data_IF_842127758972
#
_entry.id   IF_842127758972
#
_cell.length_a   1.000
_cell.length_b   1.000
_cell.length_c   1.000
_cell.angle_alpha   90.00
_cell.angle_beta   90.00
_cell.angle_gamma   90.00
#
_symmetry.space_group_name_H-M   'P 1'
#
loop_
_entity.id
_entity.type
_entity.pdbx_description
1 polymer ?
#
# COMPACT_ATOMS: atom_id res chain seq x y z
N UNK A 1 23.20 -28.71 -34.21
CA UNK A 1 22.98 -27.01 -33.64
C UNK A 1 23.98 -26.54 -33.25
N UNK A 2 24.82 -25.19 -34.03
CA UNK A 2 25.77 -25.55 -32.94
C UNK A 2 25.73 -24.09 -32.15
N UNK A 3 26.09 -24.35 -30.95
CA UNK A 3 26.11 -23.02 -29.83
C UNK A 3 26.61 -21.70 -30.11
N UNK A 4 25.39 -20.70 -30.19
CA UNK A 4 26.40 -19.28 -31.14
C UNK A 4 27.37 -19.07 -29.79
N UNK A 5 28.31 -18.96 -31.14
CA UNK A 5 30.06 -18.16 -30.01
C UNK A 5 29.59 -17.14 -29.05
N UNK A 6 30.20 -16.79 -27.86
CA UNK A 6 30.56 -15.76 -26.90
C UNK A 6 30.39 -14.62 -27.28
N UNK A 7 30.76 -14.31 -28.58
CA UNK A 7 30.98 -12.82 -29.04
C UNK A 7 29.52 -12.62 -29.19
N UNK A 8 28.77 -13.83 -30.22
CA UNK A 8 27.75 -13.24 -30.59
C UNK A 8 26.54 -13.27 -29.38
N UNK A 9 26.36 -14.27 -28.44
CA UNK A 9 25.94 -13.62 -27.18
C UNK A 9 26.14 -12.61 -26.60
N UNK A 10 27.15 -12.05 -26.46
CA UNK A 10 27.89 -10.61 -25.91
C UNK A 10 26.72 -9.64 -26.57
N UNK A 11 27.05 -9.43 -27.57
CA UNK A 11 26.40 -8.88 -28.81
C UNK A 11 24.94 -8.76 -28.99
N UNK A 12 24.63 -9.50 -28.49
CA UNK A 12 22.61 -9.74 -28.30
C UNK A 12 22.66 -9.13 -27.23
N UNK A 13 22.95 -9.62 -26.03
CA UNK A 13 22.92 -8.74 -24.60
C UNK A 13 23.18 -7.43 -24.70
N UNK A 14 24.25 -6.87 -24.94
CA UNK A 14 24.26 -5.43 -25.39
C UNK A 14 23.05 -4.76 -26.09
N UNK A 15 22.85 -5.47 -27.51
CA UNK A 15 21.93 -5.18 -28.39
C UNK A 15 20.16 -4.67 -27.50
N UNK A 16 20.14 -6.21 -26.96
CA UNK A 16 19.05 -5.95 -25.77
C UNK A 16 18.98 -4.45 -24.65
N UNK A 17 20.38 -4.79 -24.15
CA UNK A 17 20.19 -3.54 -22.66
C UNK A 17 20.47 -1.80 -23.81
N UNK A 18 21.12 -1.79 -25.20
CA UNK A 18 20.92 -0.76 -25.48
C UNK A 18 19.10 0.01 -25.76
N UNK A 19 18.69 -1.36 -26.32
CA UNK A 19 17.56 -1.11 -26.92
C UNK A 19 16.12 -0.48 -25.50
N UNK A 20 16.67 -1.04 -24.45
CA UNK A 20 16.12 -0.82 -23.21
C UNK A 20 16.18 0.54 -22.78
N UNK A 21 17.29 0.80 -23.22
CA UNK A 21 17.84 2.46 -22.32
C UNK A 21 17.32 3.61 -22.96
N UNK A 22 17.53 3.40 -24.67
CA UNK A 22 16.79 4.21 -25.65
C UNK A 22 15.35 4.29 -25.95
N UNK A 23 14.52 3.59 -24.98
CA UNK A 23 13.05 3.94 -24.46
C UNK A 23 12.73 5.68 -24.24
N UNK A 24 11.56 6.44 -24.63
CA UNK A 24 11.34 7.92 -24.13
C UNK A 24 11.25 8.01 -22.59
N UNK A 25 10.61 6.71 -21.84
CA UNK A 25 10.61 6.60 -20.24
C UNK A 25 11.53 6.24 -19.74
N UNK A 26 12.99 5.59 -20.71
CA UNK A 26 13.66 4.32 -19.82
C UNK A 26 13.31 3.34 -20.06
N UNK A 27 13.76 2.32 -19.17
CA UNK A 27 13.38 0.84 -18.80
C UNK A 27 13.79 0.52 -17.30
N UNK A 28 12.55 0.47 -16.49
CA UNK A 28 12.39 -0.36 -15.48
C UNK A 28 11.68 -1.62 -15.39
N UNK A 29 12.49 -2.50 -14.53
CA UNK A 29 11.56 -3.84 -13.71
C UNK A 29 11.40 -3.67 -12.51
N UNK A 30 10.24 -3.87 -11.90
CA UNK A 30 10.14 -3.97 -10.58
C UNK A 30 8.95 -4.88 -10.16
N UNK A 31 9.10 -5.59 -8.79
CA UNK A 31 8.46 -6.93 -8.35
C UNK A 31 6.97 -5.82 -8.30
N UNK A 32 6.02 -6.54 -7.95
CA UNK A 32 4.33 -5.92 -7.87
C UNK A 32 4.57 -5.69 -6.47
N UNK A 33 4.31 -4.42 -5.69
CA UNK A 33 4.22 -4.03 -4.42
C UNK A 33 2.37 -4.17 -3.68
N UNK A 34 2.34 -5.59 -3.26
CA UNK A 34 1.03 -5.85 -2.88
C UNK A 34 0.52 -5.10 -2.01
N UNK A 35 1.61 -4.13 -0.90
CA UNK A 35 0.83 -3.69 0.13
C UNK A 35 0.37 -1.76 -0.98
N UNK A 36 1.27 -1.81 -1.84
CA UNK A 36 1.17 -0.27 -2.89
C UNK A 36 -0.35 -1.02 -3.54
N UNK A 37 -0.13 -1.88 -3.68
CA UNK A 37 -1.37 -2.39 -4.36
C UNK A 37 -2.96 -2.44 -3.89
N UNK A 38 -2.76 -2.86 -2.80
CA UNK A 38 -4.14 -2.56 -1.29
C UNK A 38 -4.52 -1.09 -1.57
N UNK A 39 -3.59 -0.30 -1.16
CA UNK A 39 -4.15 1.40 -0.92
C UNK A 39 -4.89 1.44 -2.33
N UNK A 40 -4.12 1.27 -3.19
CA UNK A 40 -4.85 1.79 -5.23
C UNK A 40 -6.16 0.83 -5.21
N UNK A 41 -6.15 -0.14 -4.59
CA UNK A 41 -7.48 -0.77 -4.36
C UNK A 41 -8.59 -0.29 -4.24
N UNK A 42 -8.25 0.42 -2.54
CA UNK A 42 -9.39 1.51 -2.22
C UNK A 42 -9.77 2.84 -2.99
N UNK A 43 -9.42 3.00 -4.08
CA UNK A 43 -9.58 4.85 -4.23
C UNK A 43 -11.07 3.90 -5.27
N UNK A 44 -12.05 5.07 -4.54
CA UNK A 44 -13.77 5.46 -5.19
C UNK A 44 -13.98 6.36 -5.75
N UNK A 45 -14.81 6.67 -5.92
CA UNK A 45 -15.71 7.66 -6.34
C UNK A 45 -17.19 7.44 -6.52
N UNK A 46 -17.74 8.35 -5.55
CA UNK A 46 -19.23 8.70 -5.45
C UNK A 46 -19.85 9.14 -7.00
N UNK A 47 -20.89 8.37 -7.22
CA UNK A 47 -21.11 8.50 -8.69
C UNK A 47 -22.78 8.32 -8.25
N UNK A 48 -23.83 9.05 -9.68
CA UNK A 48 -25.30 8.87 -9.46
C UNK A 48 -25.41 7.74 -9.12
N UNK A 49 -24.91 6.56 -9.68
CA UNK A 49 -25.33 5.00 -9.66
C UNK A 49 -24.46 4.65 -7.81
N UNK A 50 -24.16 4.93 -7.09
CA UNK A 50 -23.47 4.56 -5.82
C UNK A 50 -22.04 4.98 -6.41
N UNK A 51 -21.43 3.89 -5.09
CA UNK A 51 -19.82 4.06 -4.93
C UNK A 51 -18.86 3.04 -5.81
N UNK A 52 -18.44 3.42 -6.72
CA UNK A 52 -17.33 2.93 -7.56
C UNK A 52 -15.90 2.91 -7.42
N UNK A 53 -15.38 1.84 -7.49
CA UNK A 53 -14.31 1.36 -7.72
C UNK A 53 -12.72 2.46 -8.95
N UNK A 54 -12.24 2.86 -8.88
CA UNK A 54 -11.66 3.45 -9.91
C UNK A 54 -11.03 2.29 -10.61
N UNK A 55 -10.23 1.74 -9.70
CA UNK A 55 -9.19 0.34 -10.00
C UNK A 55 -9.35 -1.25 -9.89
N UNK A 56 -10.56 -1.66 -9.83
CA UNK A 56 -11.23 -2.85 -9.76
C UNK A 56 -9.87 -4.14 -10.38
N UNK A 57 -9.25 -4.07 -10.67
CA UNK A 57 -8.09 -4.70 -11.74
C UNK A 57 -7.39 -5.04 -10.25
N UNK A 58 -6.82 -4.19 -9.58
CA UNK A 58 -5.83 -3.76 -8.08
C UNK A 58 -6.53 -4.50 -7.38
N UNK A 59 -7.81 -4.60 -7.14
CA UNK A 59 -8.67 -5.32 -5.85
C UNK A 59 -8.50 -6.54 -6.14
N UNK A 60 -8.72 -6.98 -7.62
CA UNK A 60 -9.00 -8.53 -8.13
C UNK A 60 -7.62 -8.98 -8.00
N UNK A 61 -6.33 -8.48 -8.87
CA UNK A 61 -5.02 -8.73 -8.28
C UNK A 61 -4.79 -9.31 -6.85
N UNK A 62 -5.11 -8.34 -5.65
CA UNK A 62 -4.97 -9.15 -4.09
C UNK A 62 -5.74 -10.29 -3.92
N UNK A 63 -6.97 -10.21 -4.52
CA UNK A 63 -7.54 -12.22 -4.54
C UNK A 63 -7.21 -12.97 -5.04
N UNK A 64 -6.21 -13.16 -5.68
CA UNK A 64 -5.69 -14.29 -7.06
C UNK A 64 -4.43 -14.45 -6.22
N UNK A 65 -3.61 -13.43 -5.80
CA UNK A 65 -2.30 -12.75 -4.99
C UNK A 65 -1.94 -13.73 -3.25
N UNK A 66 -2.92 -14.15 -2.99
CA UNK A 66 -3.75 -14.91 -1.47
C UNK A 66 -3.12 -16.29 -1.83
N UNK A 67 -1.78 -16.72 -1.19
CA UNK A 67 -1.41 -17.73 -0.77
C UNK A 67 -2.19 -18.86 -0.05
N UNK A 68 -2.09 -19.97 -0.15
CA UNK A 68 -2.88 -20.94 0.56
C UNK A 68 -2.61 -21.15 2.13
N UNK A 69 -3.26 -20.59 2.77
CA UNK A 69 -3.72 -20.60 4.35
C UNK A 69 -2.59 -19.60 5.18
N UNK A 70 -1.62 -18.66 4.28
CA UNK A 70 -0.88 -18.30 4.60
C UNK A 70 -0.26 -16.56 4.67
N UNK A 71 -1.56 -15.98 3.74
CA UNK A 71 -1.88 -14.20 3.72
C UNK A 71 -1.44 -14.21 2.04
N UNK A 72 -0.52 -13.10 2.24
CA UNK A 72 0.05 -12.82 1.04
C UNK A 72 1.55 -12.99 1.47
N UNK A 73 2.29 -13.15 0.20
CA UNK A 73 3.56 -13.47 0.27
C UNK A 73 4.63 -12.41 0.61
N UNK A 74 5.72 -13.35 1.85
CA UNK A 74 6.20 -12.05 2.70
C UNK A 74 7.99 -12.45 1.92
N UNK A 75 8.73 -11.47 1.37
CA UNK A 75 9.74 -11.37 0.26
C UNK A 75 10.98 -11.04 1.20
N UNK A 76 10.47 -10.17 1.96
CA UNK A 76 11.51 -9.20 2.30
C UNK A 76 11.43 -9.01 4.13
N UNK A 77 11.16 -9.00 4.96
CA UNK A 77 11.18 -9.34 6.37
C UNK A 77 9.57 -9.68 6.90
N UNK A 78 9.54 -9.82 8.16
CA UNK A 78 8.24 -9.78 8.94
C UNK A 78 7.47 -8.45 9.22
N UNK A 79 8.15 -7.69 9.41
CA UNK A 79 7.20 -6.13 8.96
C UNK A 79 6.35 -6.05 7.85
N UNK A 80 7.37 -6.36 6.76
CA UNK A 80 6.79 -6.52 5.07
C UNK A 80 5.83 -7.12 4.57
N UNK A 81 5.51 -8.47 5.30
CA UNK A 81 4.67 -9.38 5.31
C UNK A 81 3.35 -9.17 6.66
N UNK A 82 3.29 -8.38 7.73
CA UNK A 82 2.67 -7.38 8.54
C UNK A 82 2.09 -6.19 7.52
N UNK A 83 2.95 -5.38 7.01
CA UNK A 83 2.03 -4.22 6.34
C UNK A 83 1.48 -4.59 5.18
N UNK A 84 1.80 -5.75 4.16
CA UNK A 84 1.42 -6.35 3.15
C UNK A 84 -0.01 -6.70 3.61
N UNK A 85 -0.27 -7.67 4.70
CA UNK A 85 -1.53 -8.22 5.10
C UNK A 85 -2.25 -7.09 5.93
N UNK A 86 -1.67 -6.21 6.64
CA UNK A 86 -2.88 -5.33 7.12
C UNK A 86 -3.44 -4.67 6.01
N UNK A 87 -2.28 -3.92 5.00
CA UNK A 87 -3.14 -3.19 3.67
C UNK A 87 -4.23 -3.68 3.38
N UNK A 88 -4.10 -5.43 2.62
CA UNK A 88 -4.72 -5.87 2.08
C UNK A 88 -6.32 -6.48 3.14
N UNK A 89 -5.84 -6.57 4.40
CA UNK A 89 -7.16 -6.75 5.15
C UNK A 89 -8.20 -5.21 4.96
N UNK A 90 -7.16 -4.22 5.11
CA UNK A 90 -7.94 -3.08 5.11
C UNK A 90 -8.63 -3.12 4.11
N UNK A 91 -8.24 -3.28 2.46
CA UNK A 91 -8.62 -3.13 1.15
C UNK A 91 -10.23 -3.81 1.18
N UNK A 92 -9.66 -5.51 1.47
CA UNK A 92 -11.10 -6.47 1.89
C UNK A 92 -12.42 -5.65 3.01
N UNK A 93 -11.95 -4.93 3.62
CA UNK A 93 -12.95 -4.82 4.81
C UNK A 93 -13.84 -3.83 4.26
N UNK A 94 -13.10 -2.12 3.83
CA UNK A 94 -13.40 -1.09 2.88
C UNK A 94 -14.54 -1.67 1.58
N UNK A 95 -14.12 -2.86 0.86
CA UNK A 95 -14.81 -3.04 0.11
C UNK A 95 -15.90 -4.03 0.56
N UNK A 96 -15.68 -4.73 1.49
CA UNK A 96 -17.05 -5.70 1.92
C UNK A 96 -18.13 -4.73 2.73
N UNK A 97 -17.76 -3.25 3.23
CA UNK A 97 -18.80 -2.38 3.46
C UNK A 97 -19.31 -1.88 2.79
N UNK A 98 -18.71 -1.46 1.25
CA UNK A 98 -18.97 -0.78 0.31
C UNK A 98 -20.06 -1.75 -0.79
N UNK A 99 -21.05 -0.96 -0.90
CA UNK A 99 -21.63 -1.79 -2.10
C UNK A 99 -21.40 -0.97 -3.34
N UNK A 100 -20.48 -2.42 -3.96
CA UNK A 100 -19.95 -1.57 -5.46
C UNK A 100 -20.31 -3.34 -6.09
N UNK A 101 -20.81 -2.90 -7.38
CA UNK A 101 -20.81 -3.39 -7.87
C UNK A 101 -20.34 -4.38 -9.18
N UNK A 102 -19.39 -4.08 -9.13
CA UNK A 102 -17.66 -5.14 -9.74
C UNK A 102 -17.30 -6.71 -9.02
N UNK A 103 -18.00 -6.51 -7.80
CA UNK A 103 -17.54 -7.78 -7.20
C UNK A 103 -19.31 -8.20 -6.33
N UNK A 104 -20.04 -7.77 -6.56
CA UNK A 104 -21.29 -8.42 -6.07
C UNK A 104 -21.31 -9.75 -5.51
N UNK A 105 -21.36 -10.54 -4.96
CA UNK A 105 -22.21 -11.56 -4.34
C UNK A 105 -20.74 -12.54 -3.87
N UNK A 106 -19.45 -11.87 -3.99
CA UNK A 106 -18.50 -12.51 -3.47
C UNK A 106 -18.46 -12.67 -1.69
N UNK A 107 -18.60 -13.48 -1.29
CA UNK A 107 -17.99 -13.78 0.17
C UNK A 107 -16.19 -13.43 0.85
N UNK A 108 -16.11 -12.33 0.93
CA UNK A 108 -15.10 -12.19 1.53
C UNK A 108 -14.62 -12.32 2.91
N UNK A 109 -15.68 -12.81 4.13
CA UNK A 109 -15.43 -13.24 5.13
C UNK A 109 -14.60 -14.56 5.59
N UNK A 110 -14.20 -15.11 4.62
CA UNK A 110 -13.05 -16.53 5.20
C UNK A 110 -11.93 -15.58 4.80
N UNK A 111 -11.47 -14.85 3.57
CA UNK A 111 -9.94 -14.00 3.76
C UNK A 111 -10.12 -12.78 4.48
N UNK A 112 -10.64 -12.30 5.03
CA UNK A 112 -10.47 -11.53 6.51
C UNK A 112 -10.39 -12.01 7.63
N UNK A 113 -11.09 -13.21 7.73
CA UNK A 113 -10.85 -14.14 9.38
C UNK A 113 -9.17 -14.65 9.03
N UNK A 114 -8.91 -15.11 7.84
CA UNK A 114 -7.28 -15.70 7.38
C UNK A 114 -6.34 -14.38 7.87
N UNK A 115 -6.64 -13.42 7.27
CA UNK A 115 -5.63 -11.95 7.26
C UNK A 115 -5.91 -11.65 8.79
N UNK A 116 -6.68 -11.70 9.42
CA UNK A 116 -7.15 -11.18 10.93
C UNK A 116 -6.09 -12.41 11.89
N UNK A 117 -5.83 -13.82 11.32
CA UNK A 117 -5.45 -14.54 12.26
C UNK A 117 -4.01 -14.71 11.72
N UNK A 118 -3.72 -14.76 10.75
CA UNK A 118 -2.21 -14.09 10.50
C UNK A 118 -1.34 -13.14 10.81
N UNK A 119 -2.04 -11.97 10.87
CA UNK A 119 -1.46 -10.86 11.89
C UNK A 119 -1.29 -10.78 13.39
N UNK A 120 -2.02 -11.66 13.77
CA UNK A 120 -2.00 -12.02 14.74
C UNK A 120 -0.98 -12.85 15.06
N UNK A 121 -0.65 -13.68 14.65
CA UNK A 121 0.45 -14.34 14.50
C UNK A 121 2.05 -13.78 14.83
N UNK A 122 1.53 -12.79 13.46
CA UNK A 122 3.44 -11.71 13.17
C UNK A 122 3.60 -11.11 14.47
N UNK A 123 2.46 -10.09 14.67
CA UNK A 123 2.39 -9.24 15.60
C UNK A 123 3.04 -8.81 16.90
N UNK A 124 4.21 -10.58 17.28
CA UNK A 124 4.73 -10.19 18.64
C UNK A 124 6.45 -9.84 18.43
N UNK A 125 7.19 -9.68 16.75
CA UNK A 125 8.20 -9.99 16.99
C UNK A 125 9.03 -8.68 16.13
N UNK A 126 8.19 -7.05 15.91
CA UNK A 126 8.66 -6.39 15.09
C UNK A 126 8.41 -5.27 16.27
N UNK A 127 9.50 -3.94 15.59
CA UNK A 127 9.90 -2.97 15.99
C UNK A 127 8.64 -1.88 14.65
N UNK A 128 7.83 -1.14 14.72
CA UNK A 128 6.98 -0.82 13.87
C UNK A 128 7.18 0.48 13.43
N UNK A 129 7.28 0.74 12.47
CA UNK A 129 7.24 2.31 11.94
C UNK A 129 6.08 2.88 11.79
N UNK A 130 5.57 4.46 12.42
CA UNK A 130 4.29 4.48 12.27
C UNK A 130 2.88 4.47 11.63
N UNK A 131 3.34 3.32 10.03
CA UNK A 131 2.38 2.78 9.34
C UNK A 131 1.51 1.80 10.37
N UNK A 132 2.02 1.19 10.86
CA UNK A 132 1.35 -0.58 11.49
C UNK A 132 0.33 0.45 12.62
N UNK A 133 0.89 1.17 13.43
CA UNK A 133 0.36 1.82 14.14
C UNK A 133 -1.09 2.29 13.67
N UNK A 134 -0.85 3.08 12.50
CA UNK A 134 -2.02 3.89 11.74
C UNK A 134 -3.06 3.06 11.47
N UNK A 135 -2.10 1.37 10.83
CA UNK A 135 -3.72 0.88 10.78
C UNK A 135 -4.32 0.08 11.48
N UNK A 136 -3.45 -0.24 12.49
CA UNK A 136 -3.77 -0.85 13.50
C UNK A 136 -5.31 0.04 14.50
N UNK A 137 -4.89 1.81 14.09
CA UNK A 137 -5.83 3.32 14.61
C UNK A 137 -7.15 2.59 13.97
N UNK A 138 -6.72 2.67 12.58
CA UNK A 138 -8.03 2.08 11.45
C UNK A 138 -9.02 1.46 11.79
N UNK A 139 -8.51 -0.10 11.93
CA UNK A 139 -9.12 -0.99 12.63
C UNK A 139 -10.14 -1.17 13.45
N UNK A 140 -9.63 -0.01 14.48
CA UNK A 140 -10.62 -0.14 15.63
C UNK A 140 -11.24 0.73 15.05
N UNK A 141 -11.50 1.20 14.44
CA UNK A 141 -12.91 2.29 13.61
C UNK A 141 -13.98 1.06 12.90
N UNK A 142 -13.56 0.18 12.77
CA UNK A 142 -14.41 -1.31 12.24
C UNK A 142 -14.51 -1.88 13.12
N UNK A 143 -14.32 -2.00 14.50
CA UNK A 143 -13.87 -3.09 15.44
C UNK A 143 -13.30 -3.92 15.63
N UNK A 144 -12.27 -3.90 14.88
CA UNK A 144 -10.88 -4.49 14.82
C UNK A 144 -10.19 -4.45 15.71
N UNK A 145 -9.75 -5.21 16.84
CA UNK A 145 -9.11 -5.26 17.49
C UNK A 145 -7.65 -6.15 17.75
N UNK A 146 -6.70 -5.92 17.70
CA UNK A 146 -5.20 -6.81 17.75
C UNK A 146 -4.95 -6.66 19.09
N UNK A 147 -4.76 -7.60 19.74
CA UNK A 147 -4.35 -7.88 21.07
C UNK A 147 -3.07 -8.41 21.33
N UNK A 148 -1.95 -8.43 21.18
CA UNK A 148 -0.55 -8.42 21.47
C UNK A 148 0.77 -8.05 22.63
N UNK A 149 1.40 -8.72 22.65
CA UNK A 149 2.60 -8.25 23.84
C UNK A 149 3.05 -6.93 23.43
N UNK A 150 3.37 -6.74 22.79
CA UNK A 150 4.16 -5.86 22.31
C UNK A 150 3.62 -4.16 21.44
N UNK A 151 1.89 -4.28 21.79
CA UNK A 151 1.32 -3.33 21.48
C UNK A 151 1.12 -2.01 21.92
N UNK A 152 1.62 -1.74 23.76
CA UNK A 152 1.57 -1.15 24.30
C UNK A 152 3.02 -0.23 23.88
N UNK A 153 4.02 -0.74 24.00
CA UNK A 153 5.35 -0.40 23.29
C UNK A 153 5.43 -0.06 21.84
N UNK A 154 4.63 -0.53 21.25
CA UNK A 154 4.58 0.55 20.04
C UNK A 154 3.69 1.62 19.89
N UNK A 155 2.07 1.46 20.44
CA UNK A 155 2.11 2.52 20.46
C UNK A 155 2.57 4.04 21.08
N UNK A 156 3.51 3.75 22.37
CA UNK A 156 4.45 4.63 22.95
C UNK A 156 5.47 4.95 22.06
N UNK A 157 6.08 4.15 21.61
CA UNK A 157 6.93 4.82 20.37
C UNK A 157 6.16 5.63 18.84
N UNK A 158 4.87 5.14 18.59
CA UNK A 158 4.22 5.88 18.02
C UNK A 158 3.97 7.34 18.37
N UNK A 159 3.43 7.58 19.46
CA UNK A 159 3.35 8.70 20.70
C UNK A 159 4.47 9.71 20.60
N UNK A 160 5.60 8.71 20.96
CA UNK A 160 6.82 9.74 21.10
C UNK A 160 7.75 10.30 19.35
N UNK A 161 7.29 9.62 18.23
CA UNK A 161 7.17 10.22 16.93
C UNK A 161 6.10 11.41 16.89
N UNK A 162 5.32 10.75 17.44
CA UNK A 162 3.88 11.88 16.31
C UNK A 162 3.83 13.20 17.46
N UNK A 163 4.64 13.14 18.41
CA UNK A 163 5.32 14.36 19.72
C UNK A 163 5.82 15.22 18.77
N UNK A 164 6.76 14.71 17.73
CA UNK A 164 7.56 15.64 17.20
C UNK A 164 6.72 15.98 16.03
N UNK A 165 6.10 15.52 15.13
CA UNK A 165 5.38 15.86 13.77
C UNK A 165 4.44 16.72 14.25
N UNK A 166 4.31 17.99 13.25
CA UNK A 166 3.55 19.20 13.10
C UNK A 166 2.96 19.59 11.45
N UNK A 167 1.99 19.09 11.64
CA UNK A 167 1.16 19.64 9.97
C UNK A 167 1.65 20.44 9.32
N UNK A 168 1.79 21.66 9.68
CA UNK A 168 2.79 23.00 9.07
C UNK A 168 3.98 22.29 8.26
N UNK A 169 4.95 21.11 8.86
CA UNK A 169 5.83 20.93 7.88
C UNK A 169 5.49 20.34 6.83
N UNK A 170 4.51 19.74 6.50
CA UNK A 170 4.12 19.46 5.09
C UNK A 170 3.30 20.36 4.38
N UNK A 171 3.17 21.55 5.11
CA UNK A 171 2.52 22.80 4.23
C UNK A 171 3.37 23.81 3.55
N UNK A 172 4.60 23.98 4.10
CA UNK A 172 5.69 24.21 3.47
C UNK A 172 6.20 23.74 2.64
N UNK A 173 6.93 24.72 1.51
CA UNK A 173 7.87 24.70 0.49
C UNK A 173 8.44 22.90 0.33
N UNK A 174 9.32 22.67 1.66
CA UNK A 174 10.25 21.81 1.64
C UNK A 174 9.58 20.23 1.42
N UNK A 175 10.28 19.22 0.94
CA UNK A 175 9.49 18.13 0.59
C UNK A 175 10.46 17.44 1.64
N UNK A 176 9.44 16.77 2.51
CA UNK A 176 10.25 15.80 3.59
C UNK A 176 9.55 13.88 3.29
N UNK A 177 10.65 13.04 3.74
CA UNK A 177 10.28 11.73 3.12
C UNK A 177 8.91 11.35 4.13
N UNK A 178 8.51 11.81 4.79
CA UNK A 178 7.17 11.79 5.21
C UNK A 178 5.87 12.07 4.15
N UNK A 179 6.14 12.47 3.20
CA UNK A 179 5.76 12.53 1.66
C UNK A 179 5.64 11.13 1.11
N UNK A 180 6.42 10.17 1.54
CA UNK A 180 6.00 8.22 1.04
C UNK A 180 5.76 7.55 1.62
N UNK A 181 4.52 8.51 2.64
CA UNK A 181 3.98 7.62 3.86
C UNK A 181 2.27 8.40 4.77
N UNK A 182 1.55 8.97 3.74
CA UNK A 182 1.17 10.29 3.79
C UNK A 182 -0.15 9.21 4.05
N UNK A 183 -0.68 7.87 3.73
CA UNK A 183 -1.42 7.34 4.48
C UNK A 183 -1.08 6.50 6.25
N UNK A 184 -0.42 6.84 6.79
CA UNK A 184 0.23 7.05 8.47
C UNK A 184 -0.74 8.36 8.85
N UNK A 185 -0.75 9.11 8.16
CA UNK A 185 -1.24 10.61 8.31
C UNK A 185 -2.66 11.08 7.80
N UNK A 186 -3.36 9.88 7.52
CA UNK A 186 -5.16 10.47 6.97
C UNK A 186 -5.93 10.96 8.25
N UNK A 187 -6.49 11.60 8.36
CA UNK A 187 -6.90 12.62 9.59
C UNK A 187 -6.21 13.87 10.35
N UNK A 188 -4.96 13.31 10.02
CA UNK A 188 -3.90 14.17 10.48
C UNK A 188 -3.24 15.36 9.79
N UNK A 189 -4.03 15.58 8.40
CA UNK A 189 -3.96 16.79 7.86
C UNK A 189 -4.27 17.17 7.22
N UNK A 190 -4.09 18.15 6.30
CA UNK A 190 -5.19 18.59 5.59
C UNK A 190 -4.52 18.18 4.18
N UNK A 191 -5.43 17.72 3.46
CA UNK A 191 -4.96 17.04 2.05
C UNK A 191 -4.45 18.00 0.86
N UNK A 192 -5.66 19.21 1.19
CA UNK A 192 -5.97 19.71 0.06
C UNK A 192 -4.31 21.08 0.30
N UNK A 193 -3.70 21.35 1.41
CA UNK A 193 -2.74 21.95 1.53
C UNK A 193 -1.88 21.20 1.47
N UNK A 194 -1.38 19.79 0.54
CA UNK A 194 -0.05 19.25 -0.17
C UNK A 194 -0.27 19.46 -1.08
N UNK A 195 -1.15 19.65 -1.91
CA UNK A 195 -1.00 19.31 -3.43
C UNK A 195 0.20 20.15 -4.38
N UNK A 196 1.18 20.50 -3.53
CA UNK A 196 2.26 21.52 -4.14
C UNK A 196 3.34 20.81 -4.56
N UNK A 197 3.50 19.55 -2.98
CA UNK A 197 4.33 18.55 -3.06
C UNK A 197 4.05 17.65 -4.47
N UNK A 198 3.14 17.28 -5.17
CA UNK A 198 2.89 16.56 -6.02
C UNK A 198 3.54 16.39 -7.38
N UNK A 199 4.36 15.88 -8.18
CA UNK A 199 5.37 16.22 -9.05
C UNK A 199 4.96 14.50 -9.86
N UNK A 200 4.33 15.34 -11.15
CA UNK A 200 4.07 13.75 -12.29
C UNK A 200 2.65 13.51 -11.95
N UNK A 201 2.01 13.90 -10.98
CA UNK A 201 1.18 13.23 -10.55
C UNK A 201 1.02 12.60 -9.55
N UNK A 202 2.20 12.21 -9.02
CA UNK A 202 2.44 11.51 -7.79
C UNK A 202 3.09 12.21 -6.67
N UNK A 203 3.16 11.28 -5.05
CA UNK A 203 3.82 11.89 -3.99
C UNK A 203 4.90 11.13 -4.00
N UNK A 204 6.02 11.18 -3.84
CA UNK A 204 8.05 10.59 -3.89
C UNK A 204 7.18 9.47 -4.57
N UNK A 205 6.76 8.92 -5.56
CA UNK A 205 6.88 7.63 -6.57
C UNK A 205 6.56 6.68 -5.68
N UNK A 206 5.27 7.11 -4.61
CA UNK A 206 4.56 5.82 -4.01
C UNK A 206 3.11 6.01 -4.62
N UNK A 207 2.83 4.68 -4.72
CA UNK A 207 1.30 4.50 -4.80
C UNK A 207 0.31 5.00 -4.00
N UNK A 208 0.98 3.90 -2.60
CA UNK A 208 -0.06 4.04 -1.21
C UNK A 208 -0.38 5.62 -1.15
N UNK A 209 0.81 6.31 -0.68
CA UNK A 209 1.35 7.74 -0.55
C UNK A 209 -0.27 8.60 -1.33
N UNK A 210 0.27 8.10 -3.16
CA UNK A 210 -0.62 9.02 -3.92
C UNK A 210 -2.19 8.91 -3.79
N UNK A 211 -2.55 7.17 -3.89
CA UNK A 211 -3.76 6.96 -3.12
C UNK A 211 -4.49 7.30 -1.74
N UNK A 212 -3.72 7.03 -0.97
CA UNK A 212 -4.59 7.88 0.71
C UNK A 212 -4.83 9.60 -0.04
N UNK A 213 -3.85 10.35 -0.50
CA UNK A 213 -4.06 11.72 -1.05
C UNK A 213 -5.44 11.78 -1.69
N UNK A 214 -5.37 11.07 -3.13
CA UNK A 214 -6.65 10.91 -4.25
C UNK A 214 -8.25 10.41 -3.03
N UNK A 215 -7.84 9.97 -2.06
CA UNK A 215 -9.11 9.11 -0.92
C UNK A 215 -9.51 10.41 -0.32
N UNK A 216 -8.46 11.92 0.06
CA UNK A 216 -8.79 12.56 1.17
C UNK A 216 -9.05 13.94 0.85
N UNK A 217 -8.06 14.17 -0.79
CA UNK A 217 -8.41 15.79 -1.03
C UNK A 217 -9.86 16.02 -1.35
N UNK A 218 -10.21 16.99 -1.35
CA UNK A 218 -11.90 17.97 -1.73
C UNK A 218 -11.29 17.63 -3.57
N UNK A 219 -12.77 17.34 -3.85
CA UNK A 219 -13.03 17.53 -5.56
C UNK A 219 -12.80 18.71 -5.99
#
# INVERSE_FOLDING_TARGET
>A
MESPSLNAKAQVLVQTLTNQVCQQHGSGSMSTAIYETAWVSMITRCTNSGVVLLLPESFQHLLESQARGVGWETYASTVDGILKTAAVLLSLIRFSTTQNANFSGLDLRPRIALAINHLMLQSDHVGFGILVPALLDIFEEYNIKFEFTGRSALQSLRDIKMAKFHPGILYGPTKTTLLRSLEALIDKIDSDRIIHHKANGHFMASPSSTAAYLMNCSA
#
